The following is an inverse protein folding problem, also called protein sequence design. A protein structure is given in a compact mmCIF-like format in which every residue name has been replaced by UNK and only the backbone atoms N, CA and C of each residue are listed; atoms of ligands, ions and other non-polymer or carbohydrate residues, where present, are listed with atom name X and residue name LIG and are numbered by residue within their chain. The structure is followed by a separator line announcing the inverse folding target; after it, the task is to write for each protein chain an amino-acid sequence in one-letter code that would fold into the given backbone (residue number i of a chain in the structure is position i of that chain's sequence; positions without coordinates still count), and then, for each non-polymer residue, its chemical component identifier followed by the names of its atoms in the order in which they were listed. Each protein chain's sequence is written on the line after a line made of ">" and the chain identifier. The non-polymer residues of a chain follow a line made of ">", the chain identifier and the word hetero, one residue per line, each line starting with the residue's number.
data_IF_143685184674
#
_entry.id   IF_143685184674
#
_cell.length_a   1.000
_cell.length_b   1.000
_cell.length_c   1.000
_cell.angle_alpha   90.00
_cell.angle_beta   90.00
_cell.angle_gamma   90.00
#
_symmetry.space_group_name_H-M   'P 1'
#
loop_
_entity.id
_entity.type
_entity.pdbx_description
1 polymer ?
#
# COMPACT_ATOMS: atom_id res chain seq x y z
N UNK A 1 7.88 -26.19 -1.82
CA UNK A 1 8.26 -25.88 -0.08
C UNK A 1 6.91 -24.72 -0.10
N UNK A 2 5.60 -25.31 0.60
CA UNK A 2 4.33 -24.19 0.43
C UNK A 2 4.28 -23.56 1.81
N UNK A 3 4.85 -23.54 2.92
CA UNK A 3 4.95 -22.91 3.88
C UNK A 3 6.11 -22.50 4.90
N UNK A 4 6.48 -21.43 4.49
CA UNK A 4 7.98 -21.14 5.63
C UNK A 4 7.73 -20.93 6.90
N UNK A 5 8.09 -21.25 8.17
CA UNK A 5 7.82 -20.74 9.22
C UNK A 5 7.77 -19.26 9.59
N UNK A 6 9.27 -18.94 9.26
CA UNK A 6 9.76 -17.85 9.55
C UNK A 6 8.93 -16.69 9.27
N UNK A 7 8.18 -16.22 7.95
CA UNK A 7 7.39 -14.91 7.82
C UNK A 7 5.82 -15.40 8.37
N UNK A 8 5.55 -16.98 8.22
CA UNK A 8 4.27 -16.70 9.27
C UNK A 8 4.27 -16.77 10.54
N UNK A 9 5.16 -17.28 11.31
CA UNK A 9 5.72 -16.34 12.61
C UNK A 9 5.42 -14.67 12.92
N UNK A 10 6.70 -13.93 11.93
CA UNK A 10 5.87 -12.88 11.89
C UNK A 10 4.53 -12.17 11.44
N UNK A 11 4.23 -12.90 10.59
CA UNK A 11 2.91 -12.17 9.87
C UNK A 11 2.16 -12.71 11.41
N UNK A 12 2.30 -13.68 12.28
CA UNK A 12 1.33 -13.92 13.40
C UNK A 12 1.21 -13.06 14.48
N UNK A 13 2.46 -12.44 14.32
CA UNK A 13 2.84 -11.87 15.76
C UNK A 13 2.16 -9.89 14.73
N UNK A 14 1.97 -9.26 13.90
CA UNK A 14 1.19 -8.77 13.41
C UNK A 14 -0.16 -8.38 13.21
N UNK A 15 -0.31 -10.12 13.20
CA UNK A 15 -2.17 -10.48 13.64
C UNK A 15 -2.35 -10.14 14.88
N UNK A 16 -1.27 -10.58 15.67
CA UNK A 16 -1.51 -10.79 17.64
C UNK A 16 -1.64 -9.06 18.09
N UNK A 17 -0.45 -8.25 16.75
CA UNK A 17 -1.03 -6.74 17.09
C UNK A 17 -1.73 -6.23 16.68
N UNK A 18 -2.51 -6.15 15.52
CA UNK A 18 -3.46 -5.68 15.23
C UNK A 18 -5.28 -6.06 15.90
N UNK A 19 -4.86 -7.46 16.47
CA UNK A 19 -6.07 -7.76 17.20
C UNK A 19 -6.17 -7.26 18.55
N UNK A 20 -5.05 -6.93 19.44
CA UNK A 20 -4.75 -5.83 20.66
C UNK A 20 -4.94 -4.51 20.18
N UNK A 21 -5.21 -3.54 19.00
CA UNK A 21 -5.44 -2.40 19.12
C UNK A 21 -6.82 -2.80 18.70
N UNK A 22 -7.39 -3.56 17.61
CA UNK A 22 -8.97 -3.73 17.62
C UNK A 22 -9.35 -3.71 18.80
N UNK A 23 -9.22 -4.52 19.83
CA UNK A 23 -9.69 -4.75 21.10
C UNK A 23 -9.72 -3.81 21.90
N UNK A 24 -8.46 -3.17 21.72
CA UNK A 24 -8.23 -1.87 22.69
C UNK A 24 -8.57 -0.42 22.58
N UNK A 25 -9.41 0.00 21.20
CA UNK A 25 -9.39 1.43 20.61
C UNK A 25 -9.71 2.05 21.14
N UNK A 26 -10.29 2.17 22.43
CA UNK A 26 -9.91 3.42 23.55
C UNK A 26 -9.04 3.74 24.54
N UNK A 27 -7.91 2.67 24.70
CA UNK A 27 -6.46 3.02 24.67
C UNK A 27 -5.46 3.15 23.90
N UNK A 28 -5.62 5.03 23.70
CA UNK A 28 -4.74 5.31 22.70
C UNK A 28 -3.10 5.05 23.37
N UNK A 29 -2.60 5.44 24.28
CA UNK A 29 -1.26 5.09 24.60
C UNK A 29 -0.76 3.62 24.01
N UNK A 30 -1.43 2.63 24.39
CA UNK A 30 -1.90 1.29 24.26
C UNK A 30 -1.67 0.63 22.26
N UNK A 31 -2.36 1.77 22.28
CA UNK A 31 -2.03 1.49 20.87
C UNK A 31 -0.73 1.99 20.08
N UNK A 32 -0.66 3.30 20.25
CA UNK A 32 0.80 3.87 19.99
C UNK A 32 1.82 3.07 20.47
N UNK A 33 1.90 2.33 21.89
CA UNK A 33 2.99 1.15 21.83
C UNK A 33 2.82 -0.04 21.01
N UNK A 34 2.06 -1.06 20.76
CA UNK A 34 1.90 -1.73 19.99
C UNK A 34 2.27 -1.31 18.47
N UNK A 35 2.01 -0.34 18.31
CA UNK A 35 2.22 0.27 16.99
C UNK A 35 3.89 -0.22 17.00
N UNK A 36 4.13 0.94 17.75
CA UNK A 36 5.59 1.11 17.62
C UNK A 36 6.99 -0.08 17.91
N UNK A 37 6.12 -0.89 18.72
CA UNK A 37 6.71 -2.57 18.50
C UNK A 37 6.62 -3.52 16.85
N UNK A 38 5.44 -3.08 16.64
CA UNK A 38 4.87 -3.61 14.94
C UNK A 38 6.27 -3.06 13.78
N UNK A 39 6.09 -1.69 14.27
CA UNK A 39 7.18 -1.37 13.39
C UNK A 39 8.94 -1.79 13.75
N UNK A 40 8.68 -1.88 14.72
CA UNK A 40 10.45 -1.67 15.02
C UNK A 40 10.66 -3.82 14.77
N UNK A 41 9.28 -4.07 14.70
CA UNK A 41 9.10 -5.60 14.25
C UNK A 41 9.47 -5.81 12.90
N UNK A 42 8.58 -5.31 12.31
CA UNK A 42 8.47 -4.91 10.29
C UNK A 42 9.80 -4.37 9.90
N UNK A 43 10.76 -3.56 10.72
CA UNK A 43 11.83 -3.10 10.24
C UNK A 43 13.20 -4.26 10.44
N UNK A 44 13.18 -4.79 11.51
CA UNK A 44 13.99 -6.15 11.57
C UNK A 44 13.92 -7.26 10.58
N UNK A 45 12.85 -7.33 10.30
CA UNK A 45 12.00 -8.74 9.66
C UNK A 45 12.73 -8.01 8.03
N UNK A 46 12.25 -6.93 7.23
CA UNK A 46 12.38 -6.85 5.95
C UNK A 46 13.86 -6.88 6.03
N UNK A 47 14.72 -6.78 6.93
CA UNK A 47 16.24 -6.79 6.50
C UNK A 47 16.83 -8.08 6.80
N UNK A 48 16.21 -9.40 8.05
CA UNK A 48 16.59 -10.57 8.23
C UNK A 48 16.18 -11.41 7.52
N UNK A 49 15.17 -11.19 6.48
CA UNK A 49 14.21 -12.53 6.14
C UNK A 49 14.58 -11.69 4.55
N UNK A 50 14.66 -10.54 3.80
CA UNK A 50 14.94 -10.15 2.62
C UNK A 50 16.71 -9.95 2.30
N UNK A 51 17.34 -10.15 3.09
CA UNK A 51 18.65 -10.21 3.40
C UNK A 51 19.21 -8.29 3.02
N UNK A 52 18.36 -7.48 2.66
CA UNK A 52 18.44 -5.92 1.86
C UNK A 52 17.88 -5.31 2.76
N UNK A 53 17.82 -3.78 3.13
CA UNK A 53 17.21 -2.94 3.73
C UNK A 53 16.28 -2.50 2.81
N UNK A 54 16.36 -2.58 1.43
CA UNK A 54 14.91 -2.06 0.86
C UNK A 54 13.59 -2.92 1.17
N UNK A 55 13.83 -4.25 1.22
CA UNK A 55 12.86 -4.99 1.60
C UNK A 55 11.81 -4.77 2.95
N UNK A 56 12.58 -4.03 3.82
CA UNK A 56 11.94 -3.54 5.33
C UNK A 56 11.04 -2.15 5.19
N UNK A 57 11.52 -1.58 3.80
CA UNK A 57 9.86 -0.86 3.60
C UNK A 57 8.78 -1.13 3.22
N UNK A 58 8.41 -2.25 2.21
CA UNK A 58 7.34 -2.91 2.22
C UNK A 58 6.49 -3.28 3.86
N UNK A 59 7.03 -4.05 4.74
CA UNK A 59 6.55 -4.34 5.48
C UNK A 59 6.19 -3.09 6.93
N UNK A 60 7.05 -2.49 6.90
CA UNK A 60 6.72 -0.88 7.35
C UNK A 60 4.80 -0.19 7.13
N UNK A 61 5.62 0.05 5.75
CA UNK A 61 4.83 0.51 5.07
C UNK A 61 3.19 0.12 5.37
N UNK A 62 3.01 -1.59 5.01
CA UNK A 62 2.26 -1.94 5.17
C UNK A 62 1.26 -1.97 6.92
N UNK A 63 2.39 -2.28 7.65
CA UNK A 63 1.46 -2.10 9.10
C UNK A 63 1.20 -0.34 9.54
N UNK A 64 2.26 0.39 9.12
CA UNK A 64 1.52 1.56 9.50
C UNK A 64 -0.37 1.96 8.62
N UNK A 65 0.06 1.50 7.19
CA UNK A 65 -1.69 1.47 6.63
C UNK A 65 -2.74 1.10 6.85
N UNK A 66 -1.89 -0.53 7.44
CA UNK A 66 -2.87 -1.30 8.27
C UNK A 66 -3.44 -0.62 9.69
N UNK A 67 -2.71 -0.78 10.02
CA UNK A 67 -3.37 -0.30 11.50
C UNK A 67 -4.50 1.27 11.45
N UNK A 68 -3.66 2.46 10.28
CA UNK A 68 -4.30 3.60 9.91
C UNK A 68 -6.07 3.23 9.34
N UNK A 69 -5.85 2.32 8.24
CA UNK A 69 -7.60 1.98 7.90
C UNK A 69 -8.12 1.19 8.73
N UNK A 70 -7.10 0.15 9.80
CA UNK A 70 -7.94 -0.48 10.99
C UNK A 70 -9.01 0.97 12.05
N UNK A 71 -7.99 1.64 12.08
CA UNK A 71 -9.04 2.50 13.14
C UNK A 71 -10.16 3.49 12.77
N UNK A 72 -10.59 3.20 11.37
CA UNK A 72 -11.47 3.90 10.57
C UNK A 72 -12.51 2.80 10.41
N UNK A 73 -12.61 1.69 10.33
CA UNK A 73 -13.05 0.51 10.60
C UNK A 73 -14.08 0.24 12.02
N UNK A 74 -15.65 0.33 11.96
CA UNK A 74 -16.17 0.41 12.82
C UNK A 74 -16.86 -0.93 13.23
N UNK A 75 -17.05 -1.05 12.49
CA UNK A 75 -18.02 -2.83 12.31
C UNK A 75 -17.01 -3.92 13.20
N UNK A 76 -17.22 -4.20 14.10
CA UNK A 76 -16.75 -5.94 14.62
C UNK A 76 -16.16 -6.82 13.81
N UNK A 77 -17.25 -6.76 12.88
CA UNK A 77 -16.83 -8.41 11.95
C UNK A 77 -16.28 -7.90 10.94
N UNK A 78 -16.66 -6.52 10.12
CA UNK A 78 -15.33 -6.19 8.85
C UNK A 78 -14.24 -5.88 10.47
N UNK A 79 -14.24 -5.17 11.00
CA UNK A 79 -12.11 -5.63 11.32
C UNK A 79 -11.28 -6.87 11.86
N UNK A 80 -12.55 -8.28 11.54
CA UNK A 80 -12.30 -8.91 11.93
C UNK A 80 -11.92 -9.65 10.17
N UNK A 81 -12.66 -9.24 9.24
CA UNK A 81 -12.22 -9.51 8.33
C UNK A 81 -11.11 -8.61 7.20
N UNK A 82 -10.80 -7.88 7.91
CA UNK A 82 -9.82 -6.92 7.55
C UNK A 82 -8.28 -7.40 8.10
N UNK A 83 -8.52 -7.90 9.56
CA UNK A 83 -7.33 -8.50 10.23
C UNK A 83 -6.77 -9.62 9.21
N UNK A 84 -7.82 -10.26 9.47
CA UNK A 84 -6.91 -11.78 8.93
C UNK A 84 -6.99 -11.49 7.18
N UNK A 85 -7.48 -10.58 6.33
CA UNK A 85 -7.04 -10.33 4.92
C UNK A 85 -5.57 -9.52 4.82
N UNK A 86 -5.64 -8.67 5.85
CA UNK A 86 -3.94 -7.68 6.48
C UNK A 86 -2.94 -8.62 6.46
N UNK A 87 -3.06 -9.85 7.23
CA UNK A 87 -2.55 -11.07 8.13
C UNK A 87 -2.42 -11.64 6.54
N UNK A 88 -3.14 -12.32 5.91
CA UNK A 88 -2.77 -12.81 4.51
C UNK A 88 -1.65 -11.68 3.63
N UNK A 89 -1.77 -10.38 3.19
CA UNK A 89 -1.15 -9.67 2.18
C UNK A 89 0.40 -9.22 3.46
N UNK A 90 0.49 -9.50 4.64
CA UNK A 90 1.43 -8.96 5.12
C UNK A 90 2.39 -10.12 4.87
N UNK A 91 1.81 -11.56 5.09
CA UNK A 91 2.70 -13.03 5.00
C UNK A 91 3.39 -13.07 3.39
N UNK A 92 2.42 -12.78 2.47
CA UNK A 92 2.60 -12.50 1.09
C UNK A 92 3.70 -11.66 1.11
N UNK A 93 3.74 -10.77 1.11
CA UNK A 93 4.97 -9.42 1.55
C UNK A 93 6.07 -10.20 2.23
N UNK A 94 6.06 -10.35 3.33
CA UNK A 94 7.77 -11.28 4.04
C UNK A 94 8.02 -12.39 3.28
N UNK A 95 6.76 -13.41 3.11
CA UNK A 95 7.54 -14.69 1.81
C UNK A 95 7.63 -14.35 0.19
N UNK A 96 7.48 -13.12 -0.24
CA UNK A 96 7.84 -12.22 -1.02
C UNK A 96 9.22 -12.18 -1.11
N UNK A 97 9.72 -11.23 -0.39
CA UNK A 97 10.68 -10.64 0.11
C UNK A 97 11.98 -11.94 0.89
N UNK A 98 11.65 -13.30 1.34
CA UNK A 98 12.72 -13.87 1.13
C UNK A 98 12.83 -15.04 0.45
N UNK A 99 12.15 -15.21 -0.97
CA UNK A 99 12.45 -15.66 -1.91
C UNK A 99 13.15 -14.68 -3.07
N UNK A 100 12.70 -13.23 -2.58
CA UNK A 100 13.24 -12.40 -3.76
C UNK A 100 15.49 -12.64 -3.02
N UNK A 101 15.01 -12.66 -1.57
CA UNK A 101 16.87 -12.26 -1.02
C UNK A 101 17.35 -13.62 -1.36
N UNK A 102 16.91 -14.56 -1.92
CA UNK A 102 17.35 -15.71 -2.87
C UNK A 102 17.55 -15.51 -3.75
N UNK A 103 16.79 -15.70 -4.56
CA UNK A 103 16.93 -15.57 -5.86
C UNK A 103 15.96 -14.14 -6.83
N UNK A 104 16.36 -13.42 -7.46
CA UNK A 104 15.97 -11.66 -7.47
C UNK A 104 14.71 -11.64 -8.75
N UNK A 105 14.67 -13.37 -10.00
CA UNK A 105 14.32 -13.25 -11.11
C UNK A 105 12.96 -14.24 -10.65
N UNK A 106 12.54 -14.64 -9.51
CA UNK A 106 11.85 -15.35 -9.20
C UNK A 106 10.47 -14.91 -9.23
N UNK A 107 9.80 -14.91 -10.36
CA UNK A 107 8.51 -13.84 -10.84
C UNK A 107 7.41 -14.69 -10.08
N UNK A 108 6.81 -15.42 -9.66
CA UNK A 108 6.08 -15.61 -8.60
C UNK A 108 6.13 -14.93 -6.60
N UNK A 109 7.03 -14.74 -6.91
CA UNK A 109 7.48 -13.71 -5.47
C UNK A 109 7.73 -12.39 -5.84
N UNK A 110 7.74 -11.96 -7.11
CA UNK A 110 7.73 -10.43 -7.74
C UNK A 110 6.06 -10.39 -7.75
N UNK A 111 5.31 -11.32 -7.92
CA UNK A 111 3.75 -11.00 -7.98
C UNK A 111 3.67 -10.84 -6.82
N UNK A 112 3.62 -11.67 -5.59
CA UNK A 112 3.63 -11.92 -4.18
C UNK A 112 4.12 -10.47 -3.72
N UNK A 113 4.98 -9.78 -3.86
CA UNK A 113 5.54 -8.45 -3.45
C UNK A 113 4.49 -7.61 -4.26
N UNK A 114 4.28 -7.56 -5.61
CA UNK A 114 3.30 -6.98 -6.08
C UNK A 114 2.50 -6.69 -5.30
N UNK A 115 1.50 -7.61 -5.23
CA UNK A 115 -0.27 -8.04 -4.55
C UNK A 115 0.01 -7.23 -3.25
N UNK A 116 1.42 -7.39 -2.48
CA UNK A 116 1.25 -6.36 -0.90
C UNK A 116 2.08 -5.15 -1.41
N UNK A 117 2.70 -4.56 -2.11
CA UNK A 117 2.57 -3.03 -2.73
C UNK A 117 1.12 -2.91 -2.91
N UNK A 118 0.22 -3.08 -4.16
CA UNK A 118 -1.18 -2.84 -4.05
C UNK A 118 -1.84 -2.41 -2.65
N UNK A 119 -1.86 -3.44 -2.25
CA UNK A 119 -2.46 -3.56 -0.69
C UNK A 119 -2.12 -2.45 0.11
N UNK A 120 -0.88 -2.35 0.56
CA UNK A 120 -0.21 -0.99 1.07
C UNK A 120 -0.78 0.18 0.38
N UNK A 121 -1.03 0.20 -0.47
CA UNK A 121 -1.27 1.68 -1.26
C UNK A 121 -2.43 1.99 -0.85
N UNK A 122 -3.46 1.10 -1.36
CA UNK A 122 -4.61 1.06 -1.05
C UNK A 122 -5.29 1.17 0.50
N UNK A 123 -4.69 0.61 1.26
CA UNK A 123 -4.60 0.66 2.55
C UNK A 123 -4.72 2.03 3.68
N UNK A 124 -3.24 2.42 2.95
CA UNK A 124 -2.19 3.86 3.25
C UNK A 124 -3.20 5.14 2.43
N UNK A 125 -3.77 5.29 0.94
CA UNK A 125 -4.48 6.08 0.40
C UNK A 125 -6.21 6.09 1.24
N UNK A 126 -6.67 4.83 1.29
CA UNK A 126 -7.81 4.88 2.13
C UNK A 126 -7.97 5.52 3.52
N UNK A 127 -6.46 4.79 4.51
CA UNK A 127 -6.43 5.36 5.50
C UNK A 127 -6.21 6.84 5.70
N UNK A 128 -5.48 6.98 4.87
CA UNK A 128 -5.05 8.72 5.21
C UNK A 128 -5.81 9.79 4.16
N UNK A 129 -6.83 9.61 3.35
CA UNK A 129 -7.65 10.34 3.23
C UNK A 129 -9.33 10.34 4.62
N UNK A 130 -8.79 9.08 4.85
CA UNK A 130 -10.31 8.77 6.13
C UNK A 130 -9.79 9.39 7.20
N UNK A 131 -8.48 9.34 8.05
CA UNK A 131 -8.07 10.36 9.03
C UNK A 131 -8.37 12.01 8.53
N UNK A 132 -7.81 12.26 7.35
CA UNK A 132 -7.64 14.12 6.60
C UNK A 132 -9.73 13.86 6.79
N UNK A 133 -10.61 13.41 6.23
CA UNK A 133 -12.10 13.24 6.69
C UNK A 133 -12.43 13.44 7.79
N UNK A 134 -12.00 12.82 9.07
CA UNK A 134 -12.29 12.92 9.97
C UNK A 134 -11.59 14.08 10.87
N UNK A 135 -10.42 14.20 11.12
CA UNK A 135 -9.63 14.90 11.90
C UNK A 135 -9.16 16.14 11.21
N UNK A 136 -9.70 16.39 10.67
CA UNK A 136 -9.64 17.99 10.19
C UNK A 136 -8.33 18.83 9.82
N UNK A 137 -7.25 17.30 9.06
CA UNK A 137 -6.07 17.57 9.01
C UNK A 137 -6.01 18.36 7.26
N UNK A 138 -5.06 19.03 7.78
CA UNK A 138 -4.41 20.00 6.84
C UNK A 138 -4.49 19.46 5.62
N UNK A 139 -4.72 20.09 4.03
CA UNK A 139 -4.73 19.05 2.86
C UNK A 139 -3.40 18.55 2.31
N UNK A 140 -2.25 19.68 2.96
CA UNK A 140 -1.06 19.43 2.36
C UNK A 140 0.34 18.59 3.13
N UNK A 141 -1.23 18.02 4.47
CA UNK A 141 -0.46 17.05 5.31
C UNK A 141 -0.49 15.46 4.16
N UNK A 142 -2.04 15.61 4.01
CA UNK A 142 -2.87 14.44 3.14
C UNK A 142 -1.87 14.38 1.54
N UNK A 143 -1.25 15.28 0.84
CA UNK A 143 -0.71 15.37 0.18
C UNK A 143 0.77 14.71 0.42
N UNK A 144 1.38 15.04 1.25
CA UNK A 144 2.88 15.07 1.59
C UNK A 144 2.70 13.63 2.23
N UNK A 145 1.78 13.03 2.92
CA UNK A 145 1.65 11.56 3.06
C UNK A 145 1.35 10.54 1.59
N UNK A 146 0.64 11.03 0.76
CA UNK A 146 0.47 10.25 -0.18
C UNK A 146 1.09 10.40 -1.11
N UNK A 147 2.48 11.31 -1.29
CA UNK A 147 4.06 11.24 -1.69
C UNK A 147 4.47 10.40 -1.17
N UNK A 148 5.03 10.60 -0.12
CA UNK A 148 5.73 9.80 0.87
C UNK A 148 5.51 8.30 0.37
N UNK A 149 4.27 7.71 0.84
CA UNK A 149 3.97 6.21 0.60
C UNK A 149 4.29 5.84 -0.98
N UNK A 150 3.94 6.62 -1.51
CA UNK A 150 4.27 6.47 -3.06
C UNK A 150 5.20 6.15 -3.53
N UNK A 151 6.28 7.21 -2.98
CA UNK A 151 7.76 7.40 -3.43
C UNK A 151 8.21 6.25 -2.59
N UNK A 152 8.27 5.69 -1.34
CA UNK A 152 8.89 4.76 -0.80
C UNK A 152 8.56 3.26 -1.00
N UNK A 153 6.91 3.15 -0.97
CA UNK A 153 6.87 2.16 -2.02
C UNK A 153 6.98 1.73 -3.35
N UNK A 154 6.91 2.33 -4.13
CA UNK A 154 7.18 2.35 -5.48
C UNK A 154 8.72 1.85 -5.79
N UNK A 155 9.64 2.58 -5.02
CA UNK A 155 11.08 2.66 -5.36
C UNK A 155 11.43 1.18 -4.54
N UNK A 156 10.63 1.01 -3.62
CA UNK A 156 10.95 -0.75 -3.19
C UNK A 156 10.74 -1.30 -4.44
N UNK A 157 9.37 -1.08 -4.81
CA UNK A 157 8.80 -2.39 -6.10
C UNK A 157 10.29 -2.30 -7.47
N UNK A 158 10.41 -0.73 -7.49
CA UNK A 158 10.83 -0.56 -9.35
C UNK A 158 12.66 -0.94 -8.78
N UNK A 159 13.23 -0.67 -8.21
CA UNK A 159 14.30 -1.06 -6.92
C UNK A 159 14.67 -2.33 -7.24
N UNK A 160 13.73 -3.42 -6.98
CA UNK A 160 13.67 -5.22 -7.18
C UNK A 160 13.69 -5.59 -9.04
N UNK A 161 12.80 -5.12 -9.52
CA UNK A 161 12.64 -4.58 -11.48
C UNK A 161 14.24 -4.50 -11.96
N UNK A 162 14.58 -3.33 -11.56
CA UNK A 162 15.65 -2.90 -12.42
C UNK A 162 16.53 -2.45 -11.11
N UNK A 163 17.23 -3.60 -10.98
CA UNK A 163 18.44 -3.61 -9.67
C UNK A 163 19.75 -3.18 -10.31
N UNK A 164 20.18 -3.00 -11.56
CA UNK A 164 21.30 -2.47 -11.78
C UNK A 164 21.21 -0.49 -12.32
N UNK A 165 19.94 -0.10 -12.26
CA UNK A 165 19.85 1.33 -12.15
C UNK A 165 19.16 1.99 -10.80
N UNK A 166 19.57 1.55 -9.85
CA UNK A 166 19.34 2.36 -9.02
C UNK A 166 18.54 4.07 -8.92
N UNK A 167 19.51 4.64 -9.57
CA UNK A 167 18.99 6.17 -9.90
C UNK A 167 17.66 6.05 -10.73
N UNK A 168 17.84 5.45 -11.83
CA UNK A 168 16.45 5.59 -12.69
C UNK A 168 14.88 5.32 -11.65
N UNK A 169 15.23 4.01 -10.86
CA UNK A 169 13.91 3.48 -10.15
C UNK A 169 13.32 4.99 -8.79
N UNK A 170 15.03 5.32 -8.51
CA UNK A 170 14.12 6.61 -7.91
C UNK A 170 13.90 7.80 -8.28
N UNK A 171 14.38 8.41 -9.68
CA UNK A 171 13.60 9.31 -10.22
C UNK A 171 12.15 8.64 -10.91
N UNK A 172 11.95 7.30 -11.14
CA UNK A 172 10.47 7.14 -11.37
C UNK A 172 9.73 7.26 -10.36
N UNK A 173 10.02 6.86 -9.30
CA UNK A 173 9.34 6.89 -7.95
C UNK A 173 9.05 8.04 -7.54
N UNK A 174 9.78 9.27 -7.83
CA UNK A 174 9.90 10.23 -7.54
C UNK A 174 8.61 11.29 -8.47
N UNK A 175 8.85 10.87 -9.67
CA UNK A 175 7.74 11.45 -10.79
C UNK A 175 6.35 10.78 -10.49
N UNK A 176 6.45 9.65 -10.19
CA UNK A 176 4.84 8.74 -9.70
C UNK A 176 4.57 9.69 -8.38
N UNK A 177 5.38 10.01 -7.26
CA UNK A 177 4.62 10.44 -5.90
C UNK A 177 4.55 11.84 -6.49
N UNK A 178 4.89 12.64 -6.83
CA UNK A 178 4.20 13.95 -7.74
C UNK A 178 3.12 13.75 -8.36
N UNK A 179 3.08 12.96 -9.60
CA UNK A 179 1.77 12.57 -10.11
C UNK A 179 0.64 12.54 -9.53
N UNK A 180 0.74 11.16 -8.16
CA UNK A 180 -0.07 11.09 -6.96
C UNK A 180 -1.02 12.43 -6.51
N UNK A 181 0.23 13.18 -6.04
CA UNK A 181 -0.06 14.18 -5.00
C UNK A 181 -0.80 15.19 -5.93
N UNK A 182 -0.55 15.18 -7.19
CA UNK A 182 -1.27 16.40 -8.01
C UNK A 182 -2.71 16.05 -8.38
N UNK A 183 -3.32 14.41 -8.22
CA UNK A 183 -4.32 13.39 -8.58
C UNK A 183 -4.61 14.17 -7.30
N UNK A 184 -4.24 13.77 -6.11
CA UNK A 184 -4.70 14.03 -4.70
C UNK A 184 -5.41 15.27 -4.69
N UNK A 185 -4.95 16.05 -5.02
CA UNK A 185 -5.04 17.67 -4.71
C UNK A 185 -6.66 17.99 -5.68
N UNK A 186 -6.43 17.66 -6.82
CA UNK A 186 -7.53 17.23 -7.41
C UNK A 186 -8.90 16.74 -7.10
N UNK A 187 -8.61 15.68 -6.63
CA UNK A 187 -9.57 14.27 -6.10
C UNK A 187 -10.16 14.91 -4.91
N UNK A 188 -9.69 15.98 -3.90
CA UNK A 188 -9.83 16.41 -2.84
C UNK A 188 -11.57 17.17 -3.11
N UNK A 189 -11.32 17.54 -3.97
CA UNK A 189 -12.83 18.24 -4.02
C UNK A 189 -14.14 17.26 -4.99
N UNK A 190 -14.02 15.70 -4.85
CA UNK A 190 -15.05 15.24 -4.72
C UNK A 190 -16.08 14.77 -3.50
N UNK A 191 -17.22 14.35 -3.92
CA UNK A 191 -18.01 14.20 -2.34
C UNK A 191 -18.15 12.65 -2.57
N UNK A 192 -17.00 12.02 -1.91
CA UNK A 192 -16.81 10.53 -1.92
C UNK A 192 -16.57 9.92 -0.65
N UNK A 193 -16.54 9.56 0.29
CA UNK A 193 -15.92 8.50 0.74
C UNK A 193 -14.74 7.90 1.05
N UNK A 194 -13.87 8.02 2.14
CA UNK A 194 -12.25 7.39 1.78
C UNK A 194 -11.91 6.09 0.85
N UNK A 195 -13.05 4.85 1.09
CA UNK A 195 -12.79 3.39 0.67
C UNK A 195 -12.45 4.14 -0.70
N UNK A 196 -14.16 4.53 -1.77
CA UNK A 196 -14.24 5.23 -3.00
C UNK A 196 -12.89 5.54 -3.10
N UNK A 197 -12.79 7.01 -2.87
CA UNK A 197 -11.41 7.84 -3.18
C UNK A 197 -10.22 7.03 -2.84
N UNK A 198 -9.85 6.19 -1.79
CA UNK A 198 -8.61 5.38 -2.46
C UNK A 198 -8.83 3.85 -2.93
N UNK A 199 -9.75 3.93 -3.56
CA UNK A 199 -9.94 2.66 -4.56
C UNK A 199 -9.41 3.53 -6.21
N UNK A 200 -10.18 4.49 -6.24
CA UNK A 200 -9.79 5.00 -7.42
C UNK A 200 -8.35 5.49 -7.33
N UNK A 201 -7.64 6.35 -6.24
CA UNK A 201 -6.32 6.80 -6.43
C UNK A 201 -5.51 5.25 -6.75
N UNK A 202 -6.11 4.22 -6.04
CA UNK A 202 -5.24 2.65 -6.20
C UNK A 202 -5.24 2.93 -7.79
N UNK A 203 -6.79 2.34 -8.49
CA UNK A 203 -6.48 2.79 -10.24
C UNK A 203 -5.63 3.28 -10.57
N UNK A 204 -5.56 4.63 -10.68
CA UNK A 204 -4.74 5.26 -11.03
C UNK A 204 -3.16 5.33 -10.84
N UNK A 205 -2.75 5.36 -9.83
CA UNK A 205 -1.48 4.57 -9.11
C UNK A 205 -1.36 3.38 -10.13
N UNK A 206 -1.98 2.55 -10.22
CA UNK A 206 -1.85 0.87 -11.20
C UNK A 206 -1.87 1.44 -12.61
N UNK A 207 -2.11 2.22 -13.44
CA UNK A 207 -2.13 2.97 -14.33
C UNK A 207 -0.95 3.82 -15.09
N UNK A 208 -0.58 4.28 -13.37
CA UNK A 208 0.76 4.97 -13.83
C UNK A 208 2.28 4.00 -13.50
N UNK A 209 1.62 3.36 -12.66
CA UNK A 209 2.43 1.98 -12.44
C UNK A 209 3.32 1.00 -13.18
N UNK A 210 1.96 1.07 -14.24
CA UNK A 210 1.92 -0.23 -15.02
C UNK A 210 3.17 0.35 -16.27
N UNK A 211 2.66 1.83 -16.57
CA UNK A 211 3.32 2.69 -17.74
C UNK A 211 5.04 2.59 -17.12
N UNK A 212 5.27 3.10 -16.27
CA UNK A 212 6.70 3.04 -15.57
C UNK A 212 7.34 0.98 -15.70
N UNK A 213 6.45 0.35 -15.19
CA UNK A 213 6.76 -0.91 -15.38
C UNK A 213 7.22 -1.24 -16.95
N UNK A 214 6.07 -0.98 -17.47
CA UNK A 214 6.65 -1.68 -19.02
C UNK A 214 7.42 -0.70 -19.32
N UNK A 215 7.87 0.45 -19.58
CA UNK A 215 8.82 1.23 -19.67
C UNK A 215 10.41 0.36 -19.39
N UNK A 216 10.34 -0.24 -17.89
CA UNK A 216 11.31 -0.75 -17.36
C UNK A 216 11.91 -1.81 -18.63
N UNK A 217 10.50 -2.81 -18.41
CA UNK A 217 10.63 -4.11 -18.95
C UNK A 217 10.82 -3.97 -20.11
N UNK A 218 10.95 -2.94 -21.26
CA UNK A 218 11.08 -2.73 -23.02
C UNK A 218 9.70 -3.07 -23.80
N UNK A 219 8.77 -3.61 -23.03
CA UNK A 219 7.34 -4.05 -23.48
C UNK A 219 6.29 -2.84 -23.35
N UNK A 220 6.78 -1.86 -23.38
CA UNK A 220 5.70 -0.25 -23.36
C UNK A 220 5.24 -0.29 -25.20
N UNK A 221 3.95 0.01 -25.32
CA UNK A 221 3.37 -0.36 -26.56
C UNK A 221 1.87 0.71 -26.59
N UNK A 222 2.03 2.08 -26.93
CA UNK A 222 0.82 2.88 -27.31
C UNK A 222 -0.58 2.10 -27.19
N UNK A 223 -0.63 0.89 -27.92
CA UNK A 223 -2.18 0.51 -28.13
C UNK A 223 -2.40 -0.45 -26.38
N UNK A 224 -1.25 -0.88 -25.73
CA UNK A 224 -1.30 -1.00 -24.16
C UNK A 224 -1.95 -0.06 -23.36
N UNK A 225 -1.40 1.00 -23.98
CA UNK A 225 -1.59 2.17 -23.13
C UNK A 225 -3.17 2.77 -23.19
N UNK A 226 -3.15 2.94 -24.40
CA UNK A 226 -4.40 2.95 -24.52
C UNK A 226 -6.09 2.56 -24.19
N UNK A 227 -5.27 0.77 -24.52
CA UNK A 227 -6.57 -0.02 -23.68
C UNK A 227 -6.77 -0.13 -22.49
N UNK A 228 -5.35 0.17 -21.39
CA UNK A 228 -5.52 -0.02 -20.69
C UNK A 228 -6.44 1.42 -19.71
N UNK A 229 -6.15 2.62 -20.69
CA UNK A 229 -6.58 3.59 -20.23
C UNK A 229 -8.42 3.35 -20.07
N UNK A 230 -8.83 2.98 -21.20
CA UNK A 230 -10.45 3.30 -21.47
C UNK A 230 -10.64 1.92 -20.44
N UNK A 231 -10.21 0.72 -19.95
CA UNK A 231 -10.56 -0.15 -18.78
C UNK A 231 -10.81 0.19 -17.89
N UNK A 232 -9.73 1.15 -17.33
CA UNK A 232 -9.38 1.74 -15.74
C UNK A 232 -10.35 2.63 -15.85
N UNK A 233 -10.69 3.65 -16.92
CA UNK A 233 -11.99 4.88 -16.89
C UNK A 233 -13.18 4.09 -16.80
N UNK A 234 -13.66 2.82 -17.68
CA UNK A 234 -14.34 2.46 -17.36
C UNK A 234 -15.13 1.70 -15.68
N UNK A 235 -14.01 1.16 -14.86
CA UNK A 235 -13.64 0.88 -13.78
C UNK A 235 -14.05 2.06 -12.71
N UNK A 236 -13.24 2.73 -13.27
CA UNK A 236 -13.89 4.44 -12.24
C UNK A 236 -15.09 4.78 -12.22
N UNK A 237 -15.69 4.76 -13.41
CA UNK A 237 -17.35 4.92 -13.53
C UNK A 237 -17.87 4.27 -13.14
N UNK A 238 -17.61 2.71 -12.77
CA UNK A 238 -18.65 1.71 -12.55
C UNK A 238 -18.15 1.64 -10.86
N UNK A 239 -17.16 2.34 -10.25
CA UNK A 239 -17.33 2.90 -8.49
C UNK A 239 -18.23 3.83 -8.80
N UNK A 240 -17.81 4.95 -9.50
CA UNK A 240 -18.57 6.27 -9.07
C UNK A 240 -19.84 6.11 -9.28
N UNK A 241 -20.53 4.94 -10.00
CA UNK A 241 -21.98 4.78 -10.43
C UNK A 241 -22.56 4.58 -9.48
N UNK A 242 -21.84 2.95 -8.28
CA UNK A 242 -22.02 2.30 -7.09
C UNK A 242 -21.91 2.82 -5.85
N UNK A 243 -20.82 4.37 -5.90
CA UNK A 243 -20.48 4.79 -4.67
C UNK A 243 -21.99 5.89 -4.13
N UNK A 244 -21.92 5.74 -3.05
CA UNK A 244 -23.15 7.01 -2.22
C UNK A 244 -22.01 8.08 -2.26
N UNK A 245 -22.92 9.38 -2.36
CA UNK A 245 -22.58 10.61 -3.43
C UNK A 245 -23.10 11.65 -2.02
N UNK A 246 -22.01 11.79 -1.01
CA UNK A 246 -21.92 12.79 0.06
C UNK A 246 -22.02 13.90 -0.19
N UNK A 247 -22.82 15.00 -0.26
CA UNK A 247 -22.53 16.56 -0.64
C UNK A 247 -21.19 17.10 0.06
N UNK A 248 -20.07 17.50 -0.21
CA UNK A 248 -19.45 18.19 0.66
C UNK A 248 -20.28 19.47 1.50
N UNK A 249 -20.37 19.75 2.65
CA UNK A 249 -20.64 21.22 3.25
C UNK A 249 -19.99 21.89 3.32
#
# INVERSE_FOLDING_TARGET
>A
MFLKLRPFFYSLLFFCGLEIIAYNHSNLNLTFFVLIILLLVSLREGKIIGKKWKFSVLPIFFTLSAVSLLYLITIKYEQQIFIFLAFGMHYLALFGAERLGKYEKDQTAKGMNMAATFATIFFAYAGAYGLYLNFLVPLYSLMLAYFLITLLVSYQYFSTIKSDQMKTAWIYSFLLGLAITEIIWTMNFWPFGYLTTGAIALILYYMLWDIVQSHFLNILSHKRVAVNAVFFSFLILLLLLTSKWIPVI
#
